data_IF_782036498887
#
_entry.id   IF_782036498887
#
_cell.length_a   1.000
_cell.length_b   1.000
_cell.length_c   1.000
_cell.angle_alpha   90.00
_cell.angle_beta   90.00
_cell.angle_gamma   90.00
#
_symmetry.space_group_name_H-M   'P 1'
#
loop_
_entity.id
_entity.type
_entity.pdbx_description
1 polymer ?
#
# COMPACT_ATOMS: atom_id res chain seq x y z
N UNK A 1 23.82 -35.53 -11.82
CA UNK A 1 24.55 -34.99 -12.80
C UNK A 1 24.25 -33.56 -11.85
N UNK A 2 25.11 -32.53 -11.51
CA UNK A 2 24.98 -31.50 -10.65
C UNK A 2 24.55 -30.07 -11.86
N UNK A 3 25.56 -30.50 -13.12
CA UNK A 3 25.27 -29.57 -14.08
C UNK A 3 24.23 -29.60 -15.15
N UNK A 4 23.41 -30.31 -14.36
CA UNK A 4 22.04 -30.59 -15.63
C UNK A 4 21.24 -29.23 -15.32
N UNK A 5 20.69 -28.48 -16.13
CA UNK A 5 19.52 -27.06 -15.63
C UNK A 5 18.57 -27.36 -15.09
N UNK A 6 17.87 -27.04 -13.67
CA UNK A 6 16.84 -27.12 -13.13
C UNK A 6 16.01 -27.59 -14.03
N UNK A 7 15.49 -26.67 -15.13
CA UNK A 7 14.42 -26.83 -15.92
C UNK A 7 14.15 -28.22 -16.70
N UNK A 8 15.29 -28.73 -16.87
CA UNK A 8 15.63 -30.37 -17.46
C UNK A 8 15.48 -31.26 -16.49
N UNK A 9 14.96 -31.00 -15.01
CA UNK A 9 14.99 -32.17 -14.28
C UNK A 9 13.34 -32.37 -14.72
N UNK A 10 13.79 -33.93 -14.34
CA UNK A 10 11.73 -34.55 -14.24
C UNK A 10 11.23 -33.99 -13.12
N UNK A 11 9.54 -34.13 -12.83
CA UNK A 11 8.97 -33.25 -11.68
C UNK A 11 9.28 -34.35 -10.84
N UNK A 12 9.21 -35.22 -10.62
CA UNK A 12 9.99 -36.43 -9.58
C UNK A 12 11.47 -35.73 -8.59
N UNK A 13 12.86 -34.95 -9.74
CA UNK A 13 14.14 -34.61 -8.97
C UNK A 13 13.34 -32.93 -8.54
N UNK A 14 12.45 -32.43 -8.81
CA UNK A 14 12.10 -31.38 -8.35
C UNK A 14 11.79 -31.30 -7.33
N UNK A 15 10.86 -32.41 -7.08
CA UNK A 15 9.82 -32.38 -6.28
C UNK A 15 10.49 -32.81 -4.63
N UNK A 16 11.62 -33.56 -5.30
CA UNK A 16 12.68 -33.66 -4.08
C UNK A 16 13.21 -32.88 -3.48
N UNK A 17 13.78 -32.05 -4.53
CA UNK A 17 14.87 -31.10 -4.11
C UNK A 17 13.80 -30.15 -3.22
N UNK A 18 12.34 -29.78 -3.69
CA UNK A 18 11.70 -28.56 -3.33
C UNK A 18 11.11 -28.77 -1.88
N UNK A 19 10.47 -29.81 -1.86
CA UNK A 19 9.68 -30.52 -0.54
C UNK A 19 10.33 -31.80 0.27
N UNK A 20 11.10 -31.98 -0.59
CA UNK A 20 12.10 -33.31 0.81
C UNK A 20 11.75 -34.62 -0.05
N UNK A 21 12.63 -35.85 0.77
CA UNK A 21 12.78 -36.98 0.19
C UNK A 21 11.80 -38.04 0.86
N UNK A 22 10.47 -36.91 1.41
CA UNK A 22 9.39 -37.71 1.82
C UNK A 22 9.80 -38.99 2.92
N UNK A 23 10.31 -39.11 3.81
CA UNK A 23 11.18 -40.51 5.00
C UNK A 23 12.22 -41.22 4.15
N UNK A 24 12.34 -40.84 3.12
CA UNK A 24 13.44 -41.29 2.71
C UNK A 24 14.95 -41.04 3.27
N UNK A 25 15.66 -41.72 4.36
CA UNK A 25 16.68 -41.69 4.74
C UNK A 25 17.83 -40.77 3.60
N UNK A 26 18.59 -39.55 4.19
CA UNK A 26 19.44 -39.49 2.85
C UNK A 26 20.90 -39.04 4.02
N UNK A 27 21.67 -40.00 3.36
CA UNK A 27 23.43 -39.60 4.00
C UNK A 27 24.07 -38.15 3.41
N UNK A 28 24.31 -37.58 4.13
CA UNK A 28 24.78 -35.96 3.84
C UNK A 28 26.58 -35.92 4.74
N UNK A 29 27.67 -36.11 3.79
CA UNK A 29 28.62 -35.75 4.25
C UNK A 29 29.43 -34.08 4.50
N UNK A 30 29.35 -33.14 4.98
CA UNK A 30 29.83 -32.40 5.30
C UNK A 30 31.05 -31.70 6.36
N UNK A 31 32.06 -30.88 5.64
CA UNK A 31 32.88 -30.49 5.98
C UNK A 31 33.22 -29.32 6.93
N UNK A 32 33.49 -29.28 8.43
CA UNK A 32 32.86 -28.27 9.34
C UNK A 32 34.44 -27.33 9.19
N UNK A 33 34.19 -25.76 9.42
CA UNK A 33 35.19 -25.11 9.32
C UNK A 33 36.50 -25.73 9.95
N UNK A 34 36.50 -26.41 10.80
CA UNK A 34 37.93 -26.75 11.28
C UNK A 34 38.56 -28.12 10.55
N UNK A 35 37.96 -28.55 9.17
CA UNK A 35 38.66 -29.23 8.49
C UNK A 35 38.13 -30.75 8.76
N UNK A 36 37.47 -31.10 9.69
CA UNK A 36 36.79 -32.17 10.12
C UNK A 36 35.23 -32.46 9.47
N UNK A 37 35.41 -33.59 8.70
CA UNK A 37 34.48 -34.25 7.97
C UNK A 37 33.33 -34.84 8.84
N UNK A 38 32.28 -34.73 8.81
CA UNK A 38 31.43 -35.01 9.43
C UNK A 38 29.86 -35.86 8.58
N UNK A 39 29.62 -36.91 8.81
CA UNK A 39 28.50 -37.75 8.15
C UNK A 39 27.27 -37.82 9.22
N UNK A 40 26.12 -37.27 8.59
CA UNK A 40 24.86 -37.73 9.31
C UNK A 40 23.75 -38.24 8.08
N UNK A 41 23.09 -39.27 8.51
CA UNK A 41 21.84 -39.80 8.19
C UNK A 41 20.47 -38.89 8.26
N UNK A 42 19.78 -38.63 7.69
CA UNK A 42 18.73 -37.66 8.03
C UNK A 42 18.04 -37.62 7.06
N UNK A 43 16.55 -37.81 6.98
CA UNK A 43 15.17 -37.52 6.15
C UNK A 43 15.69 -36.03 5.44
N UNK A 44 15.87 -35.37 4.15
CA UNK A 44 15.37 -34.00 3.97
C UNK A 44 14.28 -33.51 3.53
N UNK A 45 14.21 -32.46 5.02
CA UNK A 45 13.24 -31.67 4.53
C UNK A 45 12.80 -31.11 3.10
N UNK A 46 13.46 -30.94 2.28
CA UNK A 46 13.72 -29.97 0.85
C UNK A 46 13.52 -28.55 1.26
N UNK A 47 14.13 -27.86 0.29
CA UNK A 47 14.77 -26.23 0.78
C UNK A 47 13.41 -25.19 0.66
N UNK A 48 11.86 -25.67 0.31
CA UNK A 48 10.45 -24.59 0.51
C UNK A 48 10.34 -25.05 2.18
N UNK A 49 10.15 -26.28 3.12
CA UNK A 49 10.00 -26.18 4.01
C UNK A 49 11.66 -26.03 5.02
N UNK A 50 12.43 -26.03 4.59
CA UNK A 50 13.44 -25.28 5.35
C UNK A 50 13.29 -23.69 5.57
N UNK A 51 12.77 -22.95 4.32
CA UNK A 51 13.04 -21.87 4.34
C UNK A 51 11.62 -21.43 5.59
N UNK A 52 10.48 -21.69 4.83
CA UNK A 52 9.49 -21.69 5.80
C UNK A 52 9.45 -22.07 7.17
N UNK A 53 9.84 -22.77 7.66
CA UNK A 53 10.71 -23.59 9.14
C UNK A 53 11.74 -22.45 9.80
N UNK A 54 12.45 -22.14 9.20
CA UNK A 54 13.77 -21.45 9.35
C UNK A 54 12.69 -19.73 9.82
N UNK A 55 11.82 -19.51 9.09
CA UNK A 55 11.50 -18.23 9.37
C UNK A 55 10.11 -18.34 10.37
N UNK A 56 9.64 -19.17 10.32
CA UNK A 56 8.67 -18.87 11.34
C UNK A 56 9.54 -19.60 12.95
N UNK A 57 10.55 -20.38 12.87
CA UNK A 57 10.78 -20.95 14.11
C UNK A 57 12.02 -20.58 15.16
N UNK A 58 12.96 -19.45 13.71
CA UNK A 58 14.08 -18.77 14.40
C UNK A 58 13.74 -17.18 15.07
N UNK A 59 14.43 -17.43 16.19
CA UNK A 59 14.51 -15.83 17.46
C UNK A 59 14.61 -14.92 16.84
N UNK A 60 15.99 -15.13 15.36
CA UNK A 60 16.58 -14.02 14.99
C UNK A 60 16.09 -13.16 13.92
N UNK A 61 15.97 -11.54 13.92
CA UNK A 61 14.85 -10.69 13.21
C UNK A 61 15.53 -10.98 11.57
N UNK A 62 16.87 -10.99 11.52
CA UNK A 62 18.24 -10.75 10.63
C UNK A 62 17.60 -12.39 9.74
N UNK A 63 17.39 -13.33 10.22
CA UNK A 63 17.06 -14.34 9.69
C UNK A 63 16.06 -14.65 9.41
N UNK A 64 15.18 -13.83 9.84
CA UNK A 64 13.65 -13.38 9.11
C UNK A 64 13.58 -13.25 8.14
N UNK A 65 14.39 -12.02 8.15
CA UNK A 65 14.50 -11.21 6.97
C UNK A 65 15.54 -11.87 5.73
N UNK A 66 16.28 -12.66 6.14
CA UNK A 66 17.39 -12.93 5.12
C UNK A 66 15.81 -14.42 4.55
N UNK A 67 15.08 -15.05 5.14
CA UNK A 67 13.84 -15.78 4.24
C UNK A 67 13.09 -15.49 3.78
N UNK A 68 12.60 -14.18 3.87
CA UNK A 68 11.97 -13.22 3.58
C UNK A 68 12.31 -12.61 1.89
N UNK A 69 13.19 -12.44 1.63
CA UNK A 69 13.75 -12.41 0.32
C UNK A 69 13.09 -13.28 -0.57
N UNK A 70 12.89 -14.22 -0.20
CA UNK A 70 12.63 -16.11 -1.26
C UNK A 70 11.00 -15.70 -1.09
N UNK A 71 10.32 -15.27 -0.34
CA UNK A 71 8.62 -15.43 -0.13
C UNK A 71 8.12 -14.40 -0.69
N UNK A 72 7.07 -14.13 -0.99
CA UNK A 72 6.07 -13.22 -1.56
C UNK A 72 4.75 -13.40 -0.27
N UNK A 73 3.99 -12.20 -0.38
CA UNK A 73 2.86 -11.95 0.25
C UNK A 73 1.82 -12.30 -0.87
N UNK A 74 0.68 -12.87 0.29
CA UNK A 74 -0.24 -13.80 -0.63
C UNK A 74 -1.62 -13.27 -0.14
N UNK A 75 -2.57 -13.13 -0.45
CA UNK A 75 -4.04 -12.80 -0.08
C UNK A 75 -4.17 -13.99 1.13
N UNK A 76 -4.72 -13.55 2.01
CA UNK A 76 -4.73 -14.52 3.28
C UNK A 76 -6.03 -15.40 3.11
N UNK A 77 -5.91 -16.78 2.88
CA UNK A 77 -6.80 -17.40 2.75
C UNK A 77 -8.11 -17.55 3.75
N UNK A 78 -8.30 -16.87 4.46
CA UNK A 78 -9.67 -16.51 5.75
C UNK A 78 -10.27 -15.29 5.27
N UNK A 79 -9.86 -14.18 5.46
CA UNK A 79 -10.09 -12.84 5.21
C UNK A 79 -10.30 -12.41 3.66
N UNK A 80 -9.02 -13.05 2.41
CA UNK A 80 -9.30 -12.81 1.55
C UNK A 80 -8.53 -11.50 1.24
N UNK A 81 -7.62 -10.67 1.90
CA UNK A 81 -7.09 -9.63 1.79
C UNK A 81 -7.71 -8.68 2.56
N UNK A 82 -8.90 -8.74 3.39
CA UNK A 82 -10.34 -7.62 3.50
C UNK A 82 -9.48 -7.51 5.31
N UNK A 83 -8.37 -7.94 5.77
CA UNK A 83 -8.12 -7.65 6.94
C UNK A 83 -8.90 -7.59 8.18
N UNK A 84 -10.04 -8.38 8.24
CA UNK A 84 -11.17 -7.85 9.20
C UNK A 84 -11.53 -9.61 9.05
N UNK A 85 -12.43 -9.27 10.45
CA UNK A 85 -13.00 -10.88 11.24
C UNK A 85 -14.12 -11.23 10.25
N UNK A 86 -14.70 -12.57 9.96
CA UNK A 86 -16.30 -12.62 9.49
C UNK A 86 -17.34 -12.04 9.79
N UNK A 87 -17.40 -11.51 11.22
CA UNK A 87 -18.58 -11.30 12.42
C UNK A 87 -18.63 -9.39 11.38
N UNK A 88 -17.70 -8.71 11.30
CA UNK A 88 -17.02 -7.10 10.96
C UNK A 88 -17.92 -7.10 9.26
N UNK A 89 -17.17 -7.88 8.69
CA UNK A 89 -17.64 -8.43 6.97
C UNK A 89 -19.07 -9.01 7.20
N UNK A 90 -19.88 -9.09 8.08
CA UNK A 90 -21.15 -9.23 8.03
C UNK A 90 -22.40 -8.32 8.14
N UNK A 91 -21.50 -6.94 8.44
CA UNK A 91 -21.89 -5.89 8.56
C UNK A 91 -21.94 -4.97 6.90
N UNK A 92 -23.50 -4.37 6.73
CA UNK A 92 -23.61 -4.23 4.73
C UNK A 92 -24.39 -2.60 5.45
N UNK A 93 -23.36 -1.79 4.73
CA UNK A 93 -24.48 -0.30 4.12
C UNK A 93 -24.64 -0.04 2.99
N UNK A 94 -25.89 -0.31 2.64
CA UNK A 94 -26.57 -0.11 1.00
C UNK A 94 -25.94 -1.23 0.35
N UNK A 95 -26.21 -2.39 0.81
CA UNK A 95 -25.39 -3.89 0.34
C UNK A 95 -24.24 -4.12 -0.13
N UNK A 96 -23.36 -3.46 0.58
CA UNK A 96 -21.52 -3.56 0.55
C UNK A 96 -21.28 -3.60 2.23
N UNK A 97 -20.49 -4.80 2.42
CA UNK A 97 -19.79 -4.33 3.88
C UNK A 97 -18.55 -3.83 3.33
N UNK A 98 -17.95 -3.62 4.53
CA UNK A 98 -16.60 -2.20 4.47
C UNK A 98 -15.30 -2.88 3.74
N UNK A 99 -15.39 -4.01 3.53
CA UNK A 99 -14.04 -4.66 2.86
C UNK A 99 -14.05 -4.38 1.47
N UNK A 100 -15.32 -4.54 0.68
CA UNK A 100 -16.03 -4.18 -0.42
C UNK A 100 -15.47 -2.73 -0.94
N UNK A 101 -16.10 -1.70 0.17
CA UNK A 101 -16.40 -0.08 0.06
C UNK A 101 -14.77 -0.40 -0.16
N UNK A 102 -13.89 -0.15 0.66
CA UNK A 102 -12.40 0.00 0.41
C UNK A 102 -11.77 -0.55 -0.76
N UNK A 103 -12.00 -1.18 -0.91
CA UNK A 103 -11.58 -1.61 -3.00
C UNK A 103 -11.92 -0.70 -4.29
N UNK A 104 -12.79 0.02 -3.71
CA UNK A 104 -13.21 1.08 -4.27
C UNK A 104 -11.59 2.13 -4.77
N UNK A 105 -11.35 2.83 -5.97
CA UNK A 105 -10.94 3.93 -6.13
C UNK A 105 -11.68 4.75 -5.49
N UNK A 106 -11.43 6.03 -5.05
CA UNK A 106 -11.16 7.07 -4.44
C UNK A 106 -12.85 7.97 -5.46
N UNK A 107 -12.50 7.90 -6.98
CA UNK A 107 -13.48 8.06 -7.68
C UNK A 107 -14.62 7.27 -7.79
N UNK A 108 -15.10 5.81 -7.69
CA UNK A 108 -15.62 4.82 -7.35
C UNK A 108 -16.38 5.54 -5.93
N UNK A 109 -15.44 5.38 -4.74
CA UNK A 109 -15.72 5.38 -3.45
C UNK A 109 -16.90 6.92 -3.42
N UNK A 110 -16.36 7.91 -4.09
CA UNK A 110 -17.13 8.97 -3.87
C UNK A 110 -18.54 9.17 -4.59
N UNK A 111 -18.68 8.45 -5.93
CA UNK A 111 -19.76 8.28 -6.49
C UNK A 111 -20.61 7.34 -5.36
N UNK A 112 -20.22 6.41 -5.19
CA UNK A 112 -21.13 5.41 -4.08
C UNK A 112 -21.75 6.25 -2.65
N UNK A 113 -20.72 7.13 -2.44
CA UNK A 113 -21.36 7.87 -1.19
C UNK A 113 -22.32 9.38 -0.89
N UNK A 114 -22.24 9.57 -2.41
CA UNK A 114 -22.84 10.56 -3.03
C UNK A 114 -24.11 9.69 -3.55
N UNK A 115 -24.46 9.16 -4.02
CA UNK A 115 -25.51 8.81 -4.36
C UNK A 115 -26.11 7.30 -3.47
N UNK A 116 -25.80 7.22 -2.23
CA UNK A 116 -26.09 5.38 -1.14
C UNK A 116 -27.64 5.91 -0.68
N UNK A 117 -28.13 5.06 -1.36
CA UNK A 117 -29.52 4.71 -0.79
C UNK A 117 -29.66 4.51 0.73
N UNK A 118 -30.42 5.31 1.26
CA UNK A 118 -30.23 4.86 2.85
C UNK A 118 -31.63 5.68 2.88
N UNK A 119 -32.46 4.93 4.15
CA UNK A 119 -33.92 5.30 5.13
C UNK A 119 -33.23 6.79 5.65
N UNK A 120 -34.32 7.39 5.69
CA UNK A 120 -34.96 8.86 6.49
C UNK A 120 -34.14 9.02 7.57
N UNK A 121 -33.83 7.95 8.12
CA UNK A 121 -33.83 8.14 9.79
C UNK A 121 -31.94 7.35 10.16
N UNK A 122 -31.99 6.92 9.37
CA UNK A 122 -30.42 6.54 9.04
C UNK A 122 -29.40 7.69 8.36
N UNK A 123 -29.96 8.04 7.21
CA UNK A 123 -29.52 9.12 6.48
C UNK A 123 -29.67 10.53 7.58
N UNK A 124 -30.43 10.63 8.18
CA UNK A 124 -30.37 12.04 9.55
C UNK A 124 -28.86 11.58 10.34
N UNK A 125 -29.24 10.43 11.29
CA UNK A 125 -27.84 9.71 11.92
C UNK A 125 -26.29 10.26 11.14
N UNK A 126 -26.77 9.63 9.91
CA UNK A 126 -25.19 8.96 8.96
C UNK A 126 -24.84 11.00 8.58
N UNK A 127 -25.79 12.04 8.37
CA UNK A 127 -25.24 13.01 7.86
C UNK A 127 -24.14 13.56 7.87
N UNK A 128 -23.48 13.65 9.27
CA UNK A 128 -22.15 14.13 9.40
C UNK A 128 -21.13 13.87 8.91
N UNK A 129 -21.21 12.09 9.38
CA UNK A 129 -20.14 11.27 8.76
C UNK A 129 -20.20 11.37 7.13
N UNK A 130 -21.28 11.37 6.41
CA UNK A 130 -21.20 10.98 4.91
C UNK A 130 -20.49 12.26 4.14
N UNK A 131 -21.30 13.79 5.24
CA UNK A 131 -20.37 14.67 4.74
C UNK A 131 -18.99 14.77 4.40
N UNK A 132 -18.68 14.41 5.80
CA UNK A 132 -16.59 14.02 6.12
C UNK A 132 -16.39 13.44 4.95
N UNK A 133 -17.16 11.49 4.63
CA UNK A 133 -16.34 11.18 3.87
C UNK A 133 -16.56 11.68 2.48
N UNK A 134 -17.29 12.51 2.13
CA UNK A 134 -17.50 12.90 0.86
C UNK A 134 -16.58 14.31 0.23
N UNK A 135 -16.46 14.68 1.95
CA UNK A 135 -15.45 15.87 2.03
C UNK A 135 -13.86 15.41 1.25
N UNK A 136 -13.64 14.47 2.45
CA UNK A 136 -12.18 13.78 1.87
C UNK A 136 -12.10 13.14 0.98
N UNK A 137 -13.05 12.87 0.15
CA UNK A 137 -12.81 11.84 -1.12
C UNK A 137 -12.74 12.35 -1.79
N UNK A 138 -13.36 13.73 -2.31
CA UNK A 138 -13.45 15.23 -3.31
C UNK A 138 -11.79 15.41 -3.06
N UNK A 139 -11.57 15.72 -1.87
CA UNK A 139 -10.26 16.66 -1.52
C UNK A 139 -9.02 15.65 -2.37
N UNK A 140 -9.07 14.34 -2.03
CA UNK A 140 -8.58 13.10 -2.70
C UNK A 140 -8.30 13.25 -4.33
N UNK A 141 -9.66 13.20 -4.63
CA UNK A 141 -9.96 13.71 -6.02
C UNK A 141 -9.38 15.01 -6.68
N UNK A 142 -9.73 15.96 -5.97
CA UNK A 142 -8.59 17.43 -6.56
C UNK A 142 -7.25 17.34 -6.56
N UNK A 143 -6.76 16.69 -5.53
CA UNK A 143 -5.43 16.38 -5.89
C UNK A 143 -4.68 15.25 -6.62
N UNK A 144 -5.80 14.54 -7.70
CA UNK A 144 -5.45 13.66 -8.65
C UNK A 144 -5.15 12.48 -8.39
N UNK A 145 -5.58 11.97 -7.22
CA UNK A 145 -5.57 10.63 -6.39
C UNK A 145 -6.52 9.91 -6.71
N UNK A 146 -7.94 10.12 -7.79
CA UNK A 146 -8.53 9.44 -7.54
C UNK A 146 -9.06 8.10 -8.21
N UNK A 147 -7.68 7.61 -8.90
CA UNK A 147 -7.13 6.30 -9.28
C UNK A 147 -7.28 5.16 -8.44
N UNK A 148 -6.74 5.77 -7.11
CA UNK A 148 -6.16 4.71 -5.70
C UNK A 148 -7.40 4.03 -4.82
N UNK A 149 -6.85 3.27 -4.89
CA UNK A 149 -8.39 2.63 -3.84
C UNK A 149 -7.94 2.80 -2.15
N UNK A 150 -8.96 2.99 -1.41
CA UNK A 150 -8.78 2.73 -0.12
C UNK A 150 -8.18 2.25 0.44
N UNK A 151 -7.79 0.93 0.42
CA UNK A 151 -7.29 -0.59 0.69
C UNK A 151 -5.95 -0.26 0.37
N UNK A 152 -5.40 0.32 -0.79
CA UNK A 152 -3.59 0.72 -1.10
C UNK A 152 -3.00 0.73 -0.29
N UNK A 153 -1.87 -0.31 0.07
CA UNK A 153 -0.81 0.17 0.74
C UNK A 153 -0.20 1.00 0.51
N UNK A 154 0.35 1.88 2.14
CA UNK A 154 1.20 2.91 1.95
C UNK A 154 2.56 2.77 1.54
N UNK A 155 3.47 1.78 1.76
CA UNK A 155 4.34 1.55 1.67
C UNK A 155 4.46 1.60 0.01
N UNK A 156 3.33 1.52 -1.25
CA UNK A 156 3.52 1.05 -2.31
C UNK A 156 3.23 2.62 -2.98
N UNK A 157 3.36 3.63 -2.30
CA UNK A 157 2.86 5.27 -3.02
C UNK A 157 4.56 5.45 -2.99
N UNK A 158 4.14 6.20 -4.11
CA UNK A 158 5.46 7.00 -4.70
C UNK A 158 5.47 8.31 -3.90
N UNK A 159 6.49 9.15 -4.05
CA UNK A 159 6.87 10.55 -3.29
C UNK A 159 5.59 11.47 -3.29
N UNK A 160 5.78 11.71 -4.71
CA UNK A 160 4.30 12.86 -5.14
C UNK A 160 2.67 12.08 -4.42
N UNK A 161 2.33 10.83 -5.20
CA UNK A 161 1.29 10.21 -4.06
C UNK A 161 1.36 10.83 -2.72
N UNK A 162 2.19 10.10 -2.04
CA UNK A 162 2.30 10.47 -0.40
C UNK A 162 2.60 11.78 -0.17
N UNK A 163 3.03 12.67 -0.92
CA UNK A 163 2.75 14.28 -0.30
C UNK A 163 1.05 14.67 -1.00
N UNK A 164 0.83 14.57 -1.58
CA UNK A 164 -0.44 14.80 -2.29
C UNK A 164 -1.88 14.22 -1.14
N UNK A 165 -1.45 12.98 -1.10
CA UNK A 165 -2.50 12.48 0.41
C UNK A 165 -2.10 13.39 1.92
N UNK A 166 -1.15 13.98 1.74
CA UNK A 166 -1.13 14.97 3.25
C UNK A 166 -1.24 16.22 2.88
N UNK A 167 -1.06 16.59 1.45
CA UNK A 167 -1.80 17.80 1.36
C UNK A 167 -3.35 17.65 1.50
N UNK A 168 -4.06 17.02 0.77
CA UNK A 168 -5.61 16.18 0.95
C UNK A 168 -6.38 16.53 2.48
N UNK A 169 -5.11 15.87 2.73
CA UNK A 169 -5.33 15.86 4.60
C UNK A 169 -5.29 17.08 5.31
N UNK A 170 -4.54 18.09 5.05
CA UNK A 170 -4.06 19.24 5.40
C UNK A 170 -5.37 20.56 5.01
N UNK A 171 -6.36 20.32 3.78
CA UNK A 171 -7.26 20.91 3.28
C UNK A 171 -8.60 20.45 4.08
N UNK A 172 -8.70 19.49 4.18
CA UNK A 172 -9.67 18.45 5.56
C UNK A 172 -9.27 18.95 6.81
N UNK A 173 -8.56 19.39 7.09
CA UNK A 173 -8.38 19.86 8.84
C UNK A 173 -9.04 21.29 9.04
N UNK A 174 -9.45 21.82 7.77
CA UNK A 174 -9.80 23.41 8.00
C UNK A 174 -9.26 23.87 9.00
N UNK A 175 -8.07 24.40 9.08
CA UNK A 175 -7.31 25.03 9.58
C UNK A 175 -7.16 26.42 9.23
N UNK A 176 -6.94 27.73 10.21
CA UNK A 176 -6.66 28.84 9.67
C UNK A 176 -6.03 29.29 10.34
N UNK A 177 -5.16 30.38 9.75
CA UNK A 177 -3.94 30.87 10.43
C UNK A 177 -2.54 30.36 10.70
N UNK A 178 -2.66 29.26 9.56
CA UNK A 178 -1.40 28.53 9.14
C UNK A 178 -0.25 29.21 8.44
N UNK A 179 0.63 28.91 8.54
CA UNK A 179 1.61 29.15 7.13
C UNK A 179 2.18 27.60 6.99
N UNK A 180 1.67 27.58 5.28
CA UNK A 180 2.18 25.90 4.68
C UNK A 180 3.55 26.43 3.91
N UNK A 181 4.18 25.45 4.08
CA UNK A 181 5.58 25.72 3.00
C UNK A 181 5.46 24.31 2.53
N UNK A 182 4.89 23.93 1.27
CA UNK A 182 5.14 22.85 0.24
C UNK A 182 6.49 23.08 -0.92
N UNK A 183 6.77 21.55 -1.06
CA UNK A 183 8.35 21.64 -2.05
C UNK A 183 7.45 20.91 -3.23
N UNK A 184 7.89 21.24 -4.32
CA UNK A 184 7.62 21.38 -5.42
C UNK A 184 6.31 19.83 -5.36
N UNK A 185 4.65 20.76 -5.10
CA UNK A 185 3.61 19.40 -4.96
C UNK A 185 2.99 19.53 -6.45
N UNK A 186 4.10 20.62 -7.81
CA UNK A 186 3.36 19.13 -9.00
C UNK A 186 3.99 18.19 -9.15
N UNK A 187 5.20 17.81 -8.30
CA UNK A 187 5.38 16.54 -8.88
C UNK A 187 4.74 15.59 -9.48
N UNK A 188 5.50 14.92 -10.71
CA UNK A 188 4.88 13.35 -11.04
C UNK A 188 3.25 14.03 -11.38
N UNK A 189 2.88 15.53 -11.25
CA UNK A 189 1.01 15.68 -11.86
C UNK A 189 1.22 15.60 -13.52
N UNK A 190 0.37 14.63 -14.18
CA UNK A 190 0.09 15.36 -15.35
C UNK A 190 -0.33 16.80 -15.44
N UNK A 191 -0.07 17.74 -16.60
CA UNK A 191 -0.21 19.04 -16.69
C UNK A 191 -2.00 19.37 -16.74
N UNK A 192 -2.76 18.36 -16.84
CA UNK A 192 -4.05 18.41 -16.84
C UNK A 192 -4.74 18.55 -15.62
N UNK A 193 -3.53 18.01 -14.34
CA UNK A 193 -4.12 17.87 -12.93
C UNK A 193 -3.75 18.84 -12.49
N UNK A 194 -2.66 19.88 -13.09
CA UNK A 194 -2.08 21.05 -12.12
C UNK A 194 -2.83 22.19 -11.80
N UNK A 195 -3.99 21.96 -13.02
CA UNK A 195 -4.97 23.22 -12.74
C UNK A 195 -6.01 23.22 -11.31
N UNK A 196 -5.98 21.66 -11.33
CA UNK A 196 -6.73 21.34 -10.32
C UNK A 196 -6.28 21.54 -8.67
N UNK A 197 -5.20 21.47 -8.69
CA UNK A 197 -3.97 21.78 -7.58
C UNK A 197 -3.94 23.05 -7.16
N UNK A 198 -3.57 23.74 -8.08
CA UNK A 198 -3.91 25.49 -8.13
C UNK A 198 -4.50 25.90 -7.84
N UNK A 199 -5.66 25.27 -7.73
CA UNK A 199 -7.69 25.69 -7.66
C UNK A 199 -7.06 25.49 -5.96
N UNK A 200 -7.01 24.20 -5.76
CA UNK A 200 -6.64 23.72 -4.09
C UNK A 200 -6.14 24.31 -3.71
N UNK A 201 -4.77 24.87 -3.98
CA UNK A 201 -4.01 25.77 -3.10
C UNK A 201 -4.51 26.99 -2.67
N UNK A 202 -5.38 27.73 -3.69
CA UNK A 202 -6.33 28.76 -3.66
C UNK A 202 -7.21 28.84 -2.69
N UNK A 203 -8.18 27.55 -2.63
CA UNK A 203 -8.83 27.44 -1.50
C UNK A 203 -8.20 27.14 -0.57
N UNK A 204 -7.02 26.95 -0.08
CA UNK A 204 -6.00 26.27 1.27
C UNK A 204 -6.08 28.33 2.05
N UNK A 205 -5.30 28.56 0.54
CA UNK A 205 -4.87 30.35 0.95
C UNK A 205 -6.78 31.16 1.34
N UNK A 206 -7.39 30.99 0.68
CA UNK A 206 -8.49 31.70 0.81
C UNK A 206 -9.42 31.06 2.59
N UNK A 207 -9.13 29.94 3.13
CA UNK A 207 -9.31 29.82 4.24
C UNK A 207 -8.64 30.33 5.31
N UNK A 208 -7.82 31.49 4.79
CA UNK A 208 -7.27 32.58 5.82
C UNK A 208 -5.87 32.20 6.17
N UNK A 209 -5.47 30.93 5.05
CA UNK A 209 -4.04 30.51 5.42
C UNK A 209 -3.00 31.25 4.31
N UNK A 210 -1.25 31.41 4.90
CA UNK A 210 -0.44 31.65 3.90
C UNK A 210 -0.19 30.78 3.66
N UNK A 211 0.30 30.46 2.04
CA UNK A 211 0.97 29.39 1.31
C UNK A 211 2.86 29.89 0.88
N UNK A 212 3.37 29.36 1.18
CA UNK A 212 4.83 29.19 0.65
C UNK A 212 5.14 27.72 -0.12
N UNK A 213 5.12 28.23 -1.63
CA UNK A 213 5.52 26.99 -2.12
C UNK A 213 6.75 27.25 -3.18
N UNK A 214 7.34 26.22 -3.32
CA UNK A 214 8.90 25.76 -4.05
C UNK A 214 8.42 25.17 -5.54
N UNK A 215 8.61 25.79 -6.51
CA UNK A 215 8.15 25.07 -7.66
C UNK A 215 8.81 25.78 -8.59
N UNK A 216 8.91 25.33 -10.09
CA UNK A 216 9.50 25.53 -11.28
C UNK A 216 8.53 24.91 -12.35
N UNK A 217 7.17 24.74 -11.96
CA UNK A 217 6.26 24.67 -12.82
C UNK A 217 5.62 26.72 -13.52
N UNK A 218 5.28 26.54 -14.68
CA UNK A 218 4.98 27.97 -15.27
C UNK A 218 3.65 28.33 -15.11
N UNK A 219 2.63 27.09 -14.76
CA UNK A 219 1.51 27.80 -14.70
C UNK A 219 1.53 28.23 -13.66
N UNK A 220 1.71 27.50 -12.25
CA UNK A 220 1.34 27.96 -11.04
C UNK A 220 2.62 28.82 -10.47
N UNK A 221 3.21 29.40 -11.01
CA UNK A 221 4.38 30.60 -10.97
C UNK A 221 3.22 31.98 -11.84
N UNK A 222 2.70 31.64 -12.97
CA UNK A 222 1.56 32.48 -13.02
C UNK A 222 0.58 32.68 -12.16
N UNK A 223 -0.08 31.94 -11.57
CA UNK A 223 -1.30 31.87 -10.85
C UNK A 223 -0.87 32.69 -9.38
N UNK A 224 0.16 32.53 -9.12
CA UNK A 224 0.70 33.24 -7.77
C UNK A 224 0.44 34.58 -7.47
N UNK A 225 -0.32 35.20 -6.43
CA UNK A 225 -0.67 36.15 -6.01
C UNK A 225 1.03 37.22 -5.91
N UNK A 226 1.94 36.49 -5.12
CA UNK A 226 3.65 36.99 -5.36
C UNK A 226 4.52 36.02 -5.66
N UNK A 227 5.27 35.93 -6.21
CA UNK A 227 6.69 35.31 -7.13
C UNK A 227 8.04 35.83 -6.48
N UNK A 228 8.18 35.27 -5.54
CA UNK A 228 10.01 35.74 -5.29
C UNK A 228 10.99 34.46 -6.04
N UNK A 229 11.71 34.94 -7.05
CA UNK A 229 12.74 34.76 -7.84
C UNK A 229 13.74 34.23 -6.53
N UNK A 230 14.67 32.72 -6.57
CA UNK A 230 15.74 32.74 -5.87
C UNK A 230 16.80 31.32 -6.63
N UNK A 231 17.85 32.80 -7.56
CA UNK A 231 19.50 32.43 -7.95
C UNK A 231 19.07 30.93 -8.62
#
# INVERSE_FOLDING_TARGET
DMDRPFKKLTDRQKDIILYGSKGKEITFTFEQRNGASRTRTMEFEGVVPNIERRYHESPSEYVREMMQKYMTELPCETCHGKRLSQEALSVYVSGLNIGEVVEYSIKEALHFFENIDLSEQDRKIADLILKEIISRLYFLNNVGLDYLTLNRSSGTLSGGEAQRIRLATQIGSRLTGVLYVLDEPSIGLHQRDNDRLINTLKEMRDLGNTLIVVEHDDDTMREADYLVDVG
#
